data_IF_257562222574
#
_entry.id   IF_257562222574
#
_cell.length_a   1.000
_cell.length_b   1.000
_cell.length_c   1.000
_cell.angle_alpha   90.00
_cell.angle_beta   90.00
_cell.angle_gamma   90.00
#
_symmetry.space_group_name_H-M   'P 1'
#
loop_
_entity.id
_entity.type
_entity.pdbx_description
1 polymer ?
#
# COMPACT_ATOMS: atom_id res chain seq x y z
N UNK A 1 -1.96 -4.96 30.93
CA UNK A 1 -2.25 -4.46 29.59
C UNK A 1 -2.89 -4.04 29.53
N UNK A 2 -2.28 -2.53 29.34
CA UNK A 2 -3.40 -1.62 29.16
C UNK A 2 -3.77 -1.51 27.50
N UNK A 3 -4.97 -1.77 27.03
CA UNK A 3 -5.43 -1.31 25.67
C UNK A 3 -5.38 -0.04 25.80
N UNK A 4 -4.00 0.34 24.90
CA UNK A 4 -4.49 1.39 24.29
C UNK A 4 -5.54 1.78 23.27
N UNK A 5 -7.07 2.48 23.56
CA UNK A 5 -7.87 2.55 22.53
C UNK A 5 -7.66 3.69 21.28
N UNK A 6 -7.48 3.20 20.19
CA UNK A 6 -6.29 3.95 19.03
C UNK A 6 -8.29 4.53 18.68
N UNK A 7 -8.35 5.43 18.50
CA UNK A 7 -9.47 6.17 17.71
C UNK A 7 -9.55 5.65 16.50
N UNK A 8 -10.93 5.02 16.00
CA UNK A 8 -11.00 4.25 14.59
C UNK A 8 -11.42 5.54 13.57
N UNK A 9 -11.02 5.69 13.01
CA UNK A 9 -10.70 6.92 11.75
C UNK A 9 -12.16 6.23 11.28
N UNK A 10 -12.96 7.72 11.29
CA UNK A 10 -14.61 7.65 10.23
C UNK A 10 -14.49 6.89 8.95
N UNK A 11 -14.29 5.61 8.68
CA UNK A 11 -14.29 5.12 7.17
C UNK A 11 -15.38 4.65 6.61
N UNK A 12 -15.92 5.69 6.00
CA UNK A 12 -17.38 4.41 5.55
C UNK A 12 -17.44 4.09 4.13
N UNK A 13 -17.74 2.49 4.47
CA UNK A 13 -17.80 1.77 3.17
C UNK A 13 -16.78 0.95 3.05
N UNK A 14 -16.81 -0.10 1.98
CA UNK A 14 -15.90 -1.63 1.73
C UNK A 14 -14.73 -0.43 1.22
N UNK A 15 -13.52 -0.57 2.55
CA UNK A 15 -12.21 -0.71 2.31
C UNK A 15 -11.79 -1.92 1.91
N UNK A 16 -11.23 -2.33 0.84
CA UNK A 16 -11.22 -3.84 0.71
C UNK A 16 -10.56 -3.97 -1.22
N UNK A 17 -9.35 -5.23 -1.68
CA UNK A 17 -8.81 -5.19 -2.72
C UNK A 17 -10.15 -5.48 -3.88
N UNK A 18 -10.10 -4.44 -4.77
CA UNK A 18 -11.27 -4.67 -5.80
C UNK A 18 -12.52 -3.25 -5.67
N UNK A 19 -12.13 -2.55 -4.67
CA UNK A 19 -13.29 -1.26 -4.23
C UNK A 19 -13.10 -0.59 -4.81
N UNK A 20 -13.88 0.45 -5.49
CA UNK A 20 -13.44 1.70 -5.65
C UNK A 20 -13.28 2.84 -5.57
N UNK A 21 -12.78 2.58 -4.04
CA UNK A 21 -12.26 3.95 -3.41
C UNK A 21 -10.58 3.60 -3.68
N UNK A 22 -10.21 1.79 -3.68
CA UNK A 22 -8.99 1.92 -3.69
C UNK A 22 -8.49 2.05 -5.34
N UNK A 23 -9.19 2.53 -6.29
CA UNK A 23 -8.96 2.84 -7.55
C UNK A 23 -8.73 4.41 -7.37
N UNK A 24 -9.76 4.70 -6.75
CA UNK A 24 -9.87 6.54 -6.22
C UNK A 24 -8.46 6.58 -5.88
N UNK A 25 -8.17 6.21 -4.48
CA UNK A 25 -7.58 6.85 -3.62
C UNK A 25 -5.85 6.10 -3.76
N UNK A 26 -5.52 4.81 -4.41
CA UNK A 26 -4.37 4.23 -4.74
C UNK A 26 -3.53 4.45 -6.08
N UNK A 27 -4.11 4.95 -6.79
CA UNK A 27 -4.07 4.97 -8.55
C UNK A 27 -4.75 6.18 -9.07
N UNK A 28 -5.59 6.36 -7.99
CA UNK A 28 -6.33 8.20 -8.90
C UNK A 28 -7.30 7.93 -10.32
N UNK A 29 -7.77 6.96 -10.34
CA UNK A 29 -8.26 6.11 -11.40
C UNK A 29 -8.30 5.81 -12.91
N UNK A 30 -6.40 6.12 -12.66
CA UNK A 30 -5.53 5.96 -13.82
C UNK A 30 -6.26 4.71 -15.00
N UNK A 31 -7.15 3.80 -14.63
CA UNK A 31 -7.31 2.97 -16.08
C UNK A 31 -8.80 4.02 -16.58
N UNK A 32 -9.83 4.56 -15.94
CA UNK A 32 -10.56 5.53 -16.33
C UNK A 32 -10.57 6.65 -16.63
N UNK A 33 -8.86 7.24 -16.88
CA UNK A 33 -8.62 8.55 -17.41
C UNK A 33 -8.20 8.05 -18.94
N UNK A 34 -8.45 8.97 -19.76
CA UNK A 34 -7.61 9.05 -21.10
C UNK A 34 -6.11 9.05 -20.92
N UNK A 35 -5.84 8.08 -21.71
CA UNK A 35 -4.32 8.07 -22.21
C UNK A 35 -3.31 9.00 -22.06
N UNK A 36 -2.67 9.72 -21.39
CA UNK A 36 -1.87 10.76 -21.26
C UNK A 36 -0.86 10.95 -22.43
N UNK A 37 -0.63 9.94 -22.86
CA UNK A 37 0.04 10.01 -24.69
C UNK A 37 -0.62 10.84 -25.56
N UNK A 38 -0.35 12.03 -25.30
CA UNK A 38 -1.06 12.27 -26.35
C UNK A 38 -0.11 13.06 -28.04
N UNK A 39 1.19 12.22 -27.51
CA UNK A 39 1.93 12.28 -29.15
C UNK A 39 1.54 11.18 -29.81
N UNK A 40 2.00 11.46 -31.23
CA UNK A 40 1.37 10.55 -31.92
C UNK A 40 2.47 9.48 -32.42
N UNK A 41 3.24 9.16 -30.88
CA UNK A 41 4.14 8.44 -31.06
C UNK A 41 3.63 6.88 -30.48
N UNK A 42 3.91 5.90 -30.67
CA UNK A 42 3.98 4.28 -29.80
C UNK A 42 3.88 4.32 -28.70
N UNK A 43 2.32 3.66 -27.80
CA UNK A 43 2.42 3.82 -26.77
C UNK A 43 3.31 2.46 -26.10
N UNK A 44 3.81 2.32 -24.72
CA UNK A 44 4.40 1.25 -24.43
C UNK A 44 3.96 0.03 -24.54
N UNK A 45 2.27 -0.09 -24.33
CA UNK A 45 1.03 -1.01 -24.79
C UNK A 45 1.78 -1.41 -26.39
N UNK A 46 1.72 -0.55 -27.59
CA UNK A 46 2.14 -1.11 -28.50
C UNK A 46 2.91 -1.93 -29.00
N UNK A 47 4.16 -1.58 -28.27
CA UNK A 47 5.88 -2.21 -28.11
C UNK A 47 5.51 -3.61 -27.52
N UNK A 48 5.04 -3.52 -26.16
CA UNK A 48 4.70 -5.05 -25.61
C UNK A 48 3.66 -5.48 -26.77
N UNK A 49 2.24 -5.49 -27.16
CA UNK A 49 1.78 -5.97 -28.34
C UNK A 49 2.25 -6.65 -29.64
N UNK A 50 3.53 -5.68 -29.97
CA UNK A 50 4.11 -6.26 -31.10
C UNK A 50 5.15 -7.25 -30.70
N UNK A 51 5.94 -7.13 -29.52
CA UNK A 51 6.62 -7.94 -29.04
C UNK A 51 5.93 -9.56 -28.73
N UNK A 52 5.05 -9.50 -27.77
CA UNK A 52 4.26 -10.86 -27.08
C UNK A 52 3.46 -11.15 -28.98
N UNK A 53 2.71 -10.21 -29.83
CA UNK A 53 2.15 -10.61 -31.10
C UNK A 53 3.67 -11.74 -31.81
N UNK A 54 4.38 -11.00 -31.81
CA UNK A 54 5.47 -11.86 -33.02
C UNK A 54 6.41 -13.30 -32.17
N UNK A 55 6.41 -13.14 -30.78
CA UNK A 55 6.61 -14.11 -29.63
C UNK A 55 5.41 -15.80 -29.93
N UNK A 56 4.15 -14.96 -29.84
CA UNK A 56 3.32 -16.15 -30.09
C UNK A 56 2.87 -16.16 -31.54
N UNK A 57 3.38 -15.62 -32.32
CA UNK A 57 3.32 -16.20 -33.58
C UNK A 57 4.61 -16.85 -34.07
N UNK A 58 5.82 -17.15 -33.60
CA UNK A 58 6.87 -17.65 -33.16
C UNK A 58 6.89 -19.20 -32.81
N UNK A 59 6.44 -18.86 -31.51
CA UNK A 59 5.41 -20.19 -30.24
C UNK A 59 4.55 -20.65 -31.34
N UNK A 60 3.62 -19.99 -32.16
CA UNK A 60 2.11 -20.42 -32.44
C UNK A 60 2.51 -21.69 -33.27
N UNK A 61 3.60 -20.73 -34.83
CA UNK A 61 4.18 -21.67 -35.67
C UNK A 61 4.56 -22.72 -35.81
N UNK A 62 5.06 -23.44 -34.61
CA UNK A 62 4.87 -24.48 -34.02
C UNK A 62 4.57 -25.33 -33.56
N UNK A 63 2.99 -25.07 -32.94
CA UNK A 63 2.09 -25.36 -32.37
C UNK A 63 0.38 -25.18 -32.82
N UNK A 64 0.21 -24.58 -34.42
CA UNK A 64 -1.10 -24.55 -34.93
C UNK A 64 -1.92 -25.87 -35.15
N UNK A 65 -1.93 -26.35 -34.45
CA UNK A 65 -2.86 -27.73 -34.67
C UNK A 65 -3.21 -28.06 -33.25
N UNK A 66 -4.63 -27.66 -32.68
CA UNK A 66 -5.59 -27.81 -31.74
C UNK A 66 -5.39 -27.00 -30.58
N UNK A 67 -6.45 -25.38 -30.33
CA UNK A 67 -7.18 -25.79 -29.94
C UNK A 67 -8.06 -24.64 -30.19
N UNK A 68 -9.36 -25.16 -31.29
CA UNK A 68 -9.88 -23.87 -31.84
C UNK A 68 -11.18 -24.16 -30.49
N UNK A 69 -11.71 -23.23 -29.52
CA UNK A 69 -12.85 -22.64 -29.11
C UNK A 69 -12.69 -22.33 -27.60
N UNK A 70 -12.83 -21.04 -27.34
CA UNK A 70 -13.37 -20.45 -25.85
C UNK A 70 -12.70 -18.79 -25.81
N UNK A 71 -12.35 -18.54 -26.73
CA UNK A 71 -11.85 -17.06 -26.26
C UNK A 71 -13.67 -15.96 -26.74
N UNK A 72 -14.55 -15.84 -26.18
CA UNK A 72 -15.46 -14.95 -26.17
C UNK A 72 -15.65 -15.14 -24.20
N UNK A 73 -15.08 -15.15 -23.19
CA UNK A 73 -15.10 -14.44 -22.00
C UNK A 73 -13.94 -13.95 -21.19
N UNK A 74 -13.26 -13.01 -21.61
CA UNK A 74 -11.80 -12.67 -20.96
C UNK A 74 -12.30 -11.58 -19.50
N UNK A 75 -13.20 -11.53 -18.83
CA UNK A 75 -13.21 -10.41 -17.52
C UNK A 75 -12.79 -11.37 -16.55
N UNK A 76 -11.59 -11.95 -16.71
CA UNK A 76 -10.83 -12.51 -16.28
C UNK A 76 -10.23 -11.31 -14.70
N UNK A 77 -11.59 -11.51 -13.83
CA UNK A 77 -10.50 -11.01 -12.25
C UNK A 77 -9.11 -12.38 -11.64
N UNK A 78 -8.53 -11.98 -11.65
CA UNK A 78 -7.59 -12.90 -11.42
C UNK A 78 -7.52 -13.39 -9.46
N UNK A 79 -8.63 -14.43 -9.87
CA UNK A 79 -8.86 -15.42 -8.75
C UNK A 79 -7.58 -15.82 -8.86
N UNK A 80 -6.50 -15.95 -7.68
CA UNK A 80 -5.60 -17.28 -7.13
C UNK A 80 -6.02 -17.77 -6.61
N UNK A 81 -6.58 -18.79 -7.41
CA UNK A 81 -7.25 -20.22 -7.50
C UNK A 81 -5.65 -21.01 -6.78
N UNK A 82 -6.47 -21.53 -5.22
CA UNK A 82 -5.31 -22.16 -4.14
C UNK A 82 -4.67 -23.34 -4.84
N UNK A 83 -3.22 -23.02 -5.05
CA UNK A 83 -2.47 -24.05 -5.96
C UNK A 83 -2.30 -25.25 -5.74
N UNK A 84 -3.15 -25.99 -5.97
CA UNK A 84 -2.86 -27.65 -5.18
C UNK A 84 -1.16 -28.36 -6.02
N UNK A 85 -0.41 -28.03 -4.68
CA UNK A 85 1.07 -28.58 -4.91
C UNK A 85 1.05 -29.71 -5.55
N UNK A 86 1.26 -29.76 -7.25
CA UNK A 86 2.19 -31.03 -7.92
C UNK A 86 3.73 -30.73 -7.19
N UNK A 87 3.93 -31.44 -6.48
CA UNK A 87 5.00 -32.37 -6.20
C UNK A 87 6.10 -32.75 -7.31
N UNK A 88 6.67 -31.85 -8.48
CA UNK A 88 7.62 -32.29 -9.30
C UNK A 88 8.52 -31.41 -9.48
N UNK A 89 9.79 -30.95 -8.43
CA UNK A 89 10.74 -30.03 -9.09
C UNK A 89 11.55 -30.17 -8.12
N UNK A 90 12.72 -30.48 -7.99
CA UNK A 90 14.23 -30.64 -7.64
C UNK A 90 14.26 -29.24 -7.10
N UNK A 91 14.71 -28.28 -6.77
CA UNK A 91 15.19 -27.24 -6.17
C UNK A 91 15.61 -27.36 -4.64
N UNK A 92 16.77 -27.33 -4.21
CA UNK A 92 17.03 -28.12 -2.70
C UNK A 92 17.27 -26.11 -2.53
N UNK A 93 16.03 -25.42 -2.21
CA UNK A 93 16.09 -24.01 -1.68
C UNK A 93 15.55 -24.21 -0.37
N UNK A 94 15.79 -24.23 1.03
CA UNK A 94 15.56 -23.89 2.00
C UNK A 94 13.55 -23.61 2.18
N UNK A 95 12.59 -24.80 2.60
CA UNK A 95 11.62 -24.39 2.61
C UNK A 95 11.42 -23.31 3.54
N UNK A 96 10.23 -22.20 3.40
CA UNK A 96 9.96 -21.24 3.75
C UNK A 96 9.09 -21.79 4.99
N UNK A 97 9.69 -21.22 6.37
CA UNK A 97 9.65 -21.91 7.76
C UNK A 97 7.91 -21.67 8.15
N UNK A 98 7.02 -21.36 7.36
CA UNK A 98 5.69 -20.96 8.04
C UNK A 98 4.18 -21.55 6.59
N UNK A 99 3.22 -21.82 7.10
CA UNK A 99 2.00 -22.39 6.32
C UNK A 99 1.51 -21.03 5.80
N UNK A 100 1.72 -20.87 4.43
CA UNK A 100 0.62 -19.74 3.85
C UNK A 100 -0.76 -19.66 4.13
N UNK A 101 -0.89 -18.13 4.32
CA UNK A 101 -2.58 -17.88 4.32
C UNK A 101 -2.83 -17.59 2.99
N UNK A 102 -4.55 -18.00 2.98
CA UNK A 102 -5.18 -17.68 2.37
C UNK A 102 -5.95 -15.86 1.93
N UNK A 103 -5.57 -15.57 0.59
CA UNK A 103 -6.08 -13.95 0.68
C UNK A 103 -7.26 -13.78 1.18
N UNK A 104 -7.65 -12.74 2.57
CA UNK A 104 -8.46 -11.93 2.70
C UNK A 104 -8.84 -10.90 2.68
N UNK A 105 -10.16 -10.62 2.98
CA UNK A 105 -10.75 -8.99 2.54
C UNK A 105 -11.49 -8.72 4.09
N UNK A 106 -11.04 -9.16 5.04
CA UNK A 106 -11.15 -8.58 6.57
C UNK A 106 -10.11 -7.57 6.55
N UNK A 107 -11.05 -6.43 7.65
CA UNK A 107 -10.36 -5.14 7.29
C UNK A 107 -9.46 -5.52 9.22
N UNK A 108 -8.17 -6.51 9.00
CA UNK A 108 -7.46 -6.99 9.97
C UNK A 108 -6.03 -7.05 9.04
N UNK A 109 -5.38 -7.27 10.01
CA UNK A 109 -3.79 -7.84 9.64
C UNK A 109 -3.87 -9.42 10.31
N UNK A 110 -3.86 -10.23 9.09
CA UNK A 110 -4.08 -11.92 9.25
C UNK A 110 -2.45 -12.03 9.17
N UNK A 111 -1.91 -13.06 9.68
CA UNK A 111 -0.59 -13.70 9.77
C UNK A 111 -0.53 -14.82 9.90
N UNK A 112 0.34 -15.84 9.76
CA UNK A 112 0.53 -17.30 9.86
C UNK A 112 0.54 -17.75 10.99
N UNK A 113 -0.12 -18.43 11.56
CA UNK A 113 0.50 -19.71 12.91
C UNK A 113 1.65 -19.04 13.44
N UNK A 114 1.91 -19.06 14.93
CA UNK A 114 3.09 -18.55 15.11
C UNK A 114 3.37 -17.70 15.08
N UNK A 115 2.85 -16.50 14.30
CA UNK A 115 3.29 -14.73 14.32
C UNK A 115 2.18 -13.87 14.95
N UNK A 116 2.73 -12.95 15.30
CA UNK A 116 1.96 -11.91 15.82
C UNK A 116 2.43 -10.56 14.94
N UNK A 117 1.82 -9.83 15.07
CA UNK A 117 1.84 -7.96 14.96
C UNK A 117 1.23 -6.73 15.92
N UNK A 118 2.41 -6.08 15.44
CA UNK A 118 1.82 -4.95 16.73
C UNK A 118 1.93 -3.45 16.08
N UNK A 119 0.96 -2.62 16.25
CA UNK A 119 1.35 -1.26 15.86
C UNK A 119 1.94 -0.48 16.67
N UNK A 120 3.06 -0.11 15.70
CA UNK A 120 4.27 0.84 16.20
C UNK A 120 4.07 1.99 15.93
N UNK A 121 3.25 2.92 14.85
CA UNK A 121 2.65 4.40 14.86
C UNK A 121 2.05 4.16 14.21
N UNK A 122 0.56 5.57 14.13
CA UNK A 122 -0.37 5.76 13.48
C UNK A 122 -0.50 7.26 13.10
N UNK A 123 -1.12 7.41 12.01
CA UNK A 123 -1.16 8.72 11.83
C UNK A 123 -2.00 9.78 12.87
N UNK A 124 -1.38 10.78 13.06
CA UNK A 124 -1.77 11.64 14.52
C UNK A 124 -1.30 11.64 15.83
N UNK A 125 -0.23 10.39 15.94
CA UNK A 125 0.22 10.10 17.08
C UNK A 125 1.66 11.16 17.24
N UNK A 126 1.21 11.50 18.71
CA UNK A 126 2.31 12.34 19.08
C UNK A 126 3.74 11.81 19.17
N UNK A 127 4.61 12.64 18.26
CA UNK A 127 5.82 12.28 18.04
C UNK A 127 7.24 12.89 18.54
N UNK A 128 7.06 13.78 19.11
CA UNK A 128 7.82 14.89 20.09
C UNK A 128 7.32 15.19 21.35
N UNK A 129 7.55 15.38 22.11
CA UNK A 129 7.75 15.62 23.82
C UNK A 129 6.66 17.20 23.61
N UNK A 130 5.46 16.75 24.33
CA UNK A 130 4.54 17.37 24.74
C UNK A 130 3.60 17.89 23.58
N UNK A 131 4.02 17.16 22.38
CA UNK A 131 2.72 17.35 21.19
C UNK A 131 1.58 16.95 21.77
N UNK A 132 0.28 17.37 21.12
CA UNK A 132 -1.00 17.27 20.97
C UNK A 132 -1.58 15.76 20.70
N UNK A 133 -2.82 15.36 21.46
CA UNK A 133 -3.02 14.04 20.79
C UNK A 133 -3.62 14.69 20.02
N UNK A 134 -4.22 13.44 19.51
CA UNK A 134 -4.52 14.06 17.71
C UNK A 134 -5.92 13.74 18.05
N UNK A 135 -6.87 14.63 17.46
CA UNK A 135 -8.01 15.15 17.32
C UNK A 135 -8.79 15.74 16.06
N UNK A 136 -8.84 14.52 15.08
CA UNK A 136 -9.83 14.96 13.29
C UNK A 136 -10.50 16.40 13.46
N UNK A 137 -11.13 16.14 14.39
CA UNK A 137 -11.90 17.89 14.55
C UNK A 137 -11.54 18.92 14.78
N UNK A 138 -10.39 19.02 15.08
CA UNK A 138 -9.79 20.20 15.22
C UNK A 138 -8.23 20.03 15.24
N UNK A 139 -7.89 19.85 14.01
CA UNK A 139 -6.91 19.69 13.67
C UNK A 139 -6.36 20.65 13.26
N UNK A 140 -4.79 21.43 13.46
CA UNK A 140 -4.05 22.06 12.72
C UNK A 140 -2.87 22.00 12.18
N UNK A 141 -2.04 22.33 11.37
CA UNK A 141 -0.92 22.63 10.30
C UNK A 141 0.00 22.32 11.55
N UNK A 142 0.05 23.36 12.34
CA UNK A 142 0.96 23.01 13.86
C UNK A 142 1.19 21.88 14.75
N UNK A 143 0.12 21.37 14.88
CA UNK A 143 -0.14 20.22 15.62
C UNK A 143 0.12 18.82 14.46
N UNK A 144 -0.55 19.15 13.93
CA UNK A 144 0.21 17.99 12.85
C UNK A 144 1.71 17.59 12.46
N UNK A 145 2.47 18.82 12.27
CA UNK A 145 4.04 19.18 11.90
C UNK A 145 4.34 18.47 13.65
N UNK A 146 3.82 17.38 14.47
CA UNK A 146 4.11 17.57 15.65
C UNK A 146 4.00 16.16 15.94
N UNK A 147 3.22 15.39 15.13
CA UNK A 147 2.26 14.15 14.84
C UNK A 147 2.78 13.24 14.05
N UNK A 148 2.78 11.96 14.07
CA UNK A 148 3.18 11.10 12.92
C UNK A 148 2.56 11.39 11.27
N UNK A 149 3.09 11.60 10.40
CA UNK A 149 2.58 12.16 8.81
C UNK A 149 1.22 11.07 8.46
N UNK A 150 0.74 11.17 7.34
CA UNK A 150 0.03 10.15 6.59
C UNK A 150 0.12 9.25 5.13
N UNK A 151 -0.14 8.24 5.30
CA UNK A 151 0.15 6.96 4.12
C UNK A 151 1.54 7.15 4.37
N UNK A 152 1.73 6.11 4.94
CA UNK A 152 3.25 5.65 5.64
C UNK A 152 3.55 4.57 3.86
N UNK A 153 4.89 4.85 3.73
CA UNK A 153 5.38 3.74 2.28
C UNK A 153 6.55 3.53 2.92
N UNK A 154 7.99 3.29 2.49
CA UNK A 154 9.11 3.18 2.27
C UNK A 154 9.58 3.77 3.78
N UNK A 155 9.89 2.57 4.60
CA UNK A 155 10.38 2.58 5.89
C UNK A 155 12.00 2.25 6.04
N UNK A 156 12.49 2.78 6.87
CA UNK A 156 14.18 2.13 7.36
C UNK A 156 14.27 2.08 8.39
N UNK A 157 14.85 1.17 9.32
CA UNK A 157 15.49 0.83 10.65
C UNK A 157 17.17 0.84 10.52
N UNK A 158 17.51 1.88 11.15
CA UNK A 158 18.89 2.33 11.62
C UNK A 158 19.18 1.45 12.88
N UNK A 159 19.93 0.42 12.50
CA UNK A 159 20.66 -0.52 14.00
C UNK A 159 21.28 0.19 14.56
N UNK A 160 21.26 0.24 16.11
CA UNK A 160 22.69 1.12 16.79
C UNK A 160 23.61 0.61 16.11
N UNK A 161 25.04 1.81 16.25
CA UNK A 161 26.20 1.76 16.15
C UNK A 161 26.67 0.11 16.39
N UNK A 162 27.23 -0.67 15.27
CA UNK A 162 27.90 -1.52 15.37
C UNK A 162 28.75 -2.02 16.36
N UNK A 163 29.50 -0.31 16.44
CA UNK A 163 30.80 -0.89 17.63
C UNK A 163 30.90 -0.27 19.04
N UNK A 164 29.79 -0.07 19.27
CA UNK A 164 28.91 0.43 20.78
C UNK A 164 28.81 -1.39 21.64
N UNK A 165 28.50 -0.83 22.84
CA UNK A 165 27.38 -1.98 23.99
C UNK A 165 26.56 -1.73 22.89
N UNK A 166 25.44 -3.23 22.88
CA UNK A 166 23.93 -3.74 22.17
C UNK A 166 23.40 -2.86 23.00
N UNK A 167 22.86 -1.60 22.15
CA UNK A 167 21.52 -1.00 22.79
C UNK A 167 20.67 -1.46 22.07
N UNK A 168 19.52 -2.06 22.89
CA UNK A 168 17.64 -2.53 22.30
C UNK A 168 17.47 -0.76 21.94
N UNK A 169 18.09 -0.03 21.70
CA UNK A 169 17.42 1.21 21.10
C UNK A 169 17.91 1.43 18.97
N UNK A 170 17.43 1.58 18.58
CA UNK A 170 17.33 2.08 16.99
C UNK A 170 16.28 3.18 16.75
N UNK A 171 16.77 3.34 15.45
CA UNK A 171 15.93 5.05 14.59
C UNK A 171 15.30 4.23 13.58
N UNK A 172 13.64 4.54 13.54
CA UNK A 172 13.21 4.17 12.62
C UNK A 172 12.63 5.62 11.82
N UNK A 173 13.23 5.32 10.70
CA UNK A 173 12.59 5.98 9.68
C UNK A 173 11.41 6.06 8.81
N UNK A 174 10.40 6.62 8.37
CA UNK A 174 9.22 6.52 7.66
C UNK A 174 8.88 7.54 7.06
N UNK A 175 8.61 7.06 5.34
CA UNK A 175 8.00 8.66 4.73
C UNK A 175 6.61 8.16 5.06
N UNK A 176 6.12 9.27 4.41
CA UNK A 176 4.34 9.71 4.40
C UNK A 176 4.34 10.47 2.68
N UNK A 177 3.67 9.62 2.04
CA UNK A 177 3.88 9.57 0.66
C UNK A 177 2.86 10.70 0.53
N UNK A 178 1.80 10.96 0.40
CA UNK A 178 0.76 11.58 -0.20
C UNK A 178 -0.54 12.31 1.01
N UNK A 179 -1.28 12.70 0.74
CA UNK A 179 -2.34 12.73 1.38
C UNK A 179 -3.88 12.27 0.98
N UNK A 180 -4.90 12.14 1.48
CA UNK A 180 -6.11 11.48 1.40
C UNK A 180 -7.56 12.48 1.53
N UNK A 181 -7.95 14.08 1.26
CA UNK A 181 -8.22 14.48 1.83
C UNK A 181 -9.39 15.04 2.06
N UNK A 182 -10.32 14.15 1.58
CA UNK A 182 -11.47 13.23 2.12
C UNK A 182 -11.75 12.37 2.62
N UNK A 183 -10.82 11.84 3.47
CA UNK A 183 -10.80 11.27 4.78
C UNK A 183 -9.93 11.67 5.65
N UNK A 184 -9.46 12.93 5.35
CA UNK A 184 -8.69 14.00 6.58
C UNK A 184 -9.67 14.54 7.27
N UNK A 185 -10.54 15.54 6.12
CA UNK A 185 -11.98 16.56 6.94
C UNK A 185 -13.01 16.27 6.43
N UNK A 186 -13.68 16.35 7.49
CA UNK A 186 -15.37 15.73 7.00
C UNK A 186 -16.48 16.91 6.55
N UNK A 187 -15.50 17.81 5.97
CA UNK A 187 -15.66 19.23 5.15
C UNK A 187 -15.07 19.43 4.07
N UNK A 188 -14.21 18.80 3.46
CA UNK A 188 -13.55 18.41 2.22
C UNK A 188 -14.22 18.51 1.17
N UNK A 189 -14.21 19.74 0.16
CA UNK A 189 -14.49 20.02 -1.00
C UNK A 189 -13.66 20.08 -2.27
N UNK A 190 -13.98 18.93 -2.94
CA UNK A 190 -12.84 18.39 -3.99
C UNK A 190 -12.59 19.84 -4.87
N UNK A 191 -11.71 20.22 -5.52
CA UNK A 191 -10.79 21.04 -5.76
C UNK A 191 -11.12 22.55 -5.33
N UNK A 192 -11.69 22.82 -4.04
CA UNK A 192 -11.67 24.09 -3.41
C UNK A 192 -11.32 23.67 -1.88
N UNK A 193 -10.00 23.23 -1.86
CA UNK A 193 -9.04 23.02 -0.20
C UNK A 193 -9.62 24.42 0.30
N UNK A 194 -9.80 24.84 1.72
CA UNK A 194 -9.65 25.94 2.49
C UNK A 194 -8.01 25.89 2.68
N UNK A 195 -7.35 26.86 3.06
CA UNK A 195 -5.87 27.21 2.97
C UNK A 195 -5.53 26.11 4.42
N UNK A 196 -6.22 26.39 5.33
CA UNK A 196 -5.95 25.28 6.69
C UNK A 196 -5.79 23.93 6.07
N UNK A 197 -6.48 23.65 5.58
CA UNK A 197 -6.83 21.72 5.13
C UNK A 197 -5.49 21.80 3.91
N UNK A 198 -5.16 22.56 3.51
CA UNK A 198 -4.18 22.57 2.23
C UNK A 198 -2.39 22.32 3.44
N UNK A 199 -2.69 23.30 4.58
CA UNK A 199 -1.36 23.19 5.44
C UNK A 199 -1.08 22.30 6.60
N UNK A 200 -2.37 21.75 6.79
CA UNK A 200 -2.65 20.14 7.59
C UNK A 200 -1.83 19.54 6.77
N UNK A 201 -2.72 19.38 5.32
CA UNK A 201 -2.22 18.29 4.42
C UNK A 201 -0.09 18.14 4.24
N UNK A 202 0.28 19.56 3.71
CA UNK A 202 1.59 19.65 3.77
C UNK A 202 2.53 19.20 4.74
N UNK A 203 1.82 19.67 6.24
CA UNK A 203 2.25 19.21 7.42
C UNK A 203 2.36 17.46 7.50
N UNK A 204 1.42 16.87 6.97
CA UNK A 204 1.44 15.69 7.21
C UNK A 204 2.33 14.41 5.94
N UNK A 205 3.34 15.38 5.16
CA UNK A 205 3.80 14.72 3.97
C UNK A 205 5.05 14.70 4.50
N UNK A 206 6.31 14.16 3.69
CA UNK A 206 7.77 13.97 4.31
C UNK A 206 7.87 12.77 4.88
N UNK A 207 8.49 12.88 6.10
CA UNK A 207 8.74 11.84 7.34
C UNK A 207 9.42 11.85 8.37
N UNK A 208 8.97 10.90 9.18
CA UNK A 208 9.36 10.77 10.85
C UNK A 208 10.24 10.07 11.14
N UNK A 209 10.80 10.25 11.88
CA UNK A 209 12.13 9.63 12.54
C UNK A 209 11.65 9.30 13.57
N UNK A 210 11.55 8.06 13.86
CA UNK A 210 10.74 7.22 15.58
C UNK A 210 12.13 6.61 16.31
N UNK A 211 12.55 6.65 17.36
CA UNK A 211 13.16 6.31 18.30
C UNK A 211 12.40 4.94 18.83
N UNK A 212 12.35 3.62 18.23
CA UNK A 212 12.05 2.77 19.05
C UNK A 212 13.17 1.69 19.63
N UNK A 213 12.59 1.18 20.63
CA UNK A 213 13.36 0.38 21.35
C UNK A 213 12.48 -1.49 21.72
N UNK A 214 13.39 -2.42 21.84
CA UNK A 214 13.06 -3.96 21.83
C UNK A 214 12.74 -3.93 22.84
#
# INVERSE_FOLDING_TARGET
>A
MSQVRYANLPMVGPTGTGSRSKCQWACGDDCAKEVPNRSGNETFADVVGRTVSRRSLLKGGLGAAMVVSGVLSSTERALAAPGTNGADGRHGGETLGFTPIAPSTADDVEVPEGYDWDLIASWGDPIIAGAPAFDFHTQTADKQAQQFGYNCDWTALFPPRRNGPRTEVGLLWVNHEYTDPGLMFPDYVEGAPTKEQVDIELAAHGGSVLKVNR
#
